data_IF_444906480365
#
_entry.id   IF_444906480365
#
_cell.length_a   1.000
_cell.length_b   1.000
_cell.length_c   1.000
_cell.angle_alpha   90.00
_cell.angle_beta   90.00
_cell.angle_gamma   90.00
#
_symmetry.space_group_name_H-M   'P 1'
#
loop_
_entity.id
_entity.type
_entity.pdbx_description
1 polymer ?
#
# COMPACT_ATOMS: atom_id res chain seq x y z
N UNK A 1 -17.01 7.02 -6.35
CA UNK A 1 -17.10 5.82 -6.06
C UNK A 1 -16.23 5.12 -6.66
N UNK A 2 -15.00 4.71 -5.43
CA UNK A 2 -13.58 4.31 -5.66
C UNK A 2 -13.31 4.01 -4.55
N UNK A 3 -11.94 3.07 -4.98
CA UNK A 3 -10.94 2.47 -3.86
C UNK A 3 -9.70 3.63 -3.64
N UNK A 4 -9.40 4.43 -2.19
CA UNK A 4 -8.10 5.01 -2.41
C UNK A 4 -6.94 4.11 -1.64
N UNK A 5 -6.01 4.15 -1.88
CA UNK A 5 -4.94 3.33 -1.77
C UNK A 5 -4.02 4.48 -0.64
N UNK A 6 -3.79 4.17 0.48
CA UNK A 6 -3.29 5.01 1.53
C UNK A 6 -1.66 4.81 1.78
N UNK A 7 -1.29 4.18 1.53
CA UNK A 7 0.03 3.63 1.22
C UNK A 7 1.51 4.91 1.97
N UNK A 8 0.93 5.88 1.25
CA UNK A 8 2.07 6.59 1.63
C UNK A 8 1.99 7.89 2.83
N UNK A 9 0.65 7.30 3.61
CA UNK A 9 0.14 7.69 4.82
C UNK A 9 1.00 7.13 5.63
N UNK A 10 0.61 5.90 5.40
CA UNK A 10 0.83 4.90 6.47
C UNK A 10 2.88 5.14 6.29
N UNK A 11 3.47 5.31 5.28
CA UNK A 11 5.04 5.26 5.18
C UNK A 11 5.34 6.40 5.75
N UNK A 12 4.89 7.59 5.85
CA UNK A 12 4.89 8.63 6.60
C UNK A 12 4.85 8.62 7.72
N UNK A 13 4.02 7.68 8.65
CA UNK A 13 4.21 7.43 9.91
C UNK A 13 5.00 6.85 10.60
N UNK A 14 5.30 5.47 9.64
CA UNK A 14 6.63 4.46 9.83
C UNK A 14 7.90 5.32 9.55
N UNK A 15 8.34 6.66 8.95
CA UNK A 15 9.35 7.44 8.80
C UNK A 15 9.80 6.10 7.57
N UNK A 16 9.28 5.35 6.90
CA UNK A 16 9.67 4.81 5.86
C UNK A 16 9.78 4.99 4.42
N UNK A 17 10.93 4.80 3.80
CA UNK A 17 11.08 5.23 2.10
C UNK A 17 10.34 3.97 1.11
N UNK A 18 9.49 4.32 0.38
CA UNK A 18 9.03 3.56 -0.93
C UNK A 18 10.41 2.12 -0.93
N UNK A 19 11.49 2.82 -1.43
CA UNK A 19 12.41 1.34 -1.56
C UNK A 19 12.67 0.65 -0.58
N UNK A 20 12.66 1.09 0.96
CA UNK A 20 13.07 0.18 2.32
C UNK A 20 11.42 -0.79 2.04
N UNK A 21 10.36 -0.12 1.91
CA UNK A 21 8.98 -0.61 2.15
C UNK A 21 8.72 -2.23 1.03
N UNK A 22 9.14 -1.53 -0.22
CA UNK A 22 9.43 -2.26 -1.48
C UNK A 22 10.23 -3.64 -1.32
N UNK A 23 11.55 -3.38 -0.60
CA UNK A 23 12.35 -4.19 -0.18
C UNK A 23 11.38 -5.66 0.73
N UNK A 24 11.21 -5.31 2.15
CA UNK A 24 10.56 -5.63 2.41
C UNK A 24 9.46 -6.15 2.36
N UNK A 25 8.16 -6.03 1.50
CA UNK A 25 7.17 -6.38 1.08
C UNK A 25 7.54 -7.53 -0.44
N UNK A 26 8.76 -7.37 -0.84
CA UNK A 26 8.85 -8.52 -1.78
C UNK A 26 8.64 -7.95 -3.51
N UNK A 27 7.92 -6.39 -3.44
CA UNK A 27 8.00 -5.93 -4.71
C UNK A 27 8.93 -4.80 -5.30
N UNK A 28 8.43 -4.17 -6.06
CA UNK A 28 9.74 -3.24 -6.93
C UNK A 28 9.01 -1.68 -6.54
N UNK A 29 9.83 -0.68 -6.27
CA UNK A 29 9.31 0.34 -6.49
C UNK A 29 8.34 0.85 -7.39
N UNK A 30 8.59 0.36 -8.61
CA UNK A 30 7.56 0.77 -9.66
C UNK A 30 6.11 -0.03 -9.62
N UNK A 31 6.29 -0.88 -8.96
CA UNK A 31 4.93 -1.77 -8.54
C UNK A 31 4.15 -1.00 -6.95
N UNK A 32 5.12 -0.30 -6.30
CA UNK A 32 4.34 0.32 -5.20
C UNK A 32 3.68 1.62 -5.70
N UNK A 33 4.66 1.97 -6.50
CA UNK A 33 4.21 3.02 -7.53
C UNK A 33 2.75 3.05 -7.84
N UNK A 34 2.18 2.16 -8.70
CA UNK A 34 1.38 1.69 -9.39
C UNK A 34 -0.15 1.11 -8.25
N UNK A 35 0.32 0.97 -7.73
CA UNK A 35 -0.72 0.67 -6.15
C UNK A 35 -0.95 2.37 -5.55
N UNK A 36 0.29 3.06 -5.35
CA UNK A 36 0.05 4.11 -4.96
C UNK A 36 -1.26 5.23 -5.88
N UNK A 37 -0.72 5.12 -7.24
CA UNK A 37 -1.37 5.94 -7.64
C UNK A 37 -2.79 6.06 -8.28
N UNK A 38 -3.13 4.33 -7.79
CA UNK A 38 -4.57 3.72 -8.67
C UNK A 38 -4.60 3.06 -9.51
N UNK A 39 -3.55 2.64 -9.99
CA UNK A 39 -3.60 2.80 -11.35
C UNK A 39 -3.68 0.96 -10.96
N UNK A 40 -3.13 0.27 -10.38
CA UNK A 40 -3.51 -1.15 -9.65
C UNK A 40 -4.70 -1.29 -9.88
N UNK A 41 -5.21 -2.38 -10.72
CA UNK A 41 -6.75 -3.26 -10.61
C UNK A 41 -7.11 -4.03 -10.17
N UNK A 42 -6.24 -4.10 -9.45
CA UNK A 42 -6.20 -5.78 -8.28
C UNK A 42 -4.74 -5.64 -7.64
N UNK A 43 -5.22 -5.97 -6.25
CA UNK A 43 -4.13 -6.75 -5.78
C UNK A 43 -4.22 -8.18 -5.00
N UNK A 44 -3.06 -8.77 -5.11
CA UNK A 44 -3.57 -9.85 -4.33
C UNK A 44 -3.03 -10.01 -2.69
N UNK A 45 -4.44 -10.54 -1.89
CA UNK A 45 -4.29 -10.71 -1.06
C UNK A 45 -2.89 -11.15 0.08
N UNK A 46 -2.40 -12.05 -0.65
CA UNK A 46 -1.34 -12.18 0.06
C UNK A 46 -0.18 -11.01 -0.10
N UNK A 47 -0.16 -10.40 -1.40
CA UNK A 47 0.29 -9.07 -0.81
C UNK A 47 0.50 -8.08 -0.37
N UNK A 48 -0.97 -7.58 0.04
CA UNK A 48 -1.73 -7.03 1.24
C UNK A 48 -1.07 -7.34 2.58
N UNK A 49 -1.27 -8.71 2.63
CA UNK A 49 -1.05 -9.58 4.23
C UNK A 49 0.48 -9.13 4.17
N UNK A 50 1.12 -8.78 3.52
CA UNK A 50 2.37 -8.53 3.64
C UNK A 50 2.82 -7.10 3.98
N UNK A 51 2.00 -6.36 3.29
CA UNK A 51 1.96 -4.80 3.45
C UNK A 51 1.67 -4.41 5.05
N UNK A 52 0.60 -4.95 5.14
CA UNK A 52 0.24 -5.27 6.79
C UNK A 52 1.12 -5.36 7.78
N UNK A 53 2.05 -6.41 7.56
CA UNK A 53 2.85 -7.29 8.35
C UNK A 53 3.39 -6.04 8.45
N UNK A 54 3.90 -5.38 7.30
CA UNK A 54 5.78 -4.84 7.33
C UNK A 54 4.96 -3.46 8.25
N UNK A 55 3.95 -2.63 7.00
CA UNK A 55 3.47 -1.48 8.10
C UNK A 55 2.94 -1.89 9.82
N UNK A 56 2.45 -2.57 10.36
CA UNK A 56 1.99 -3.14 11.04
C UNK A 56 0.47 -2.32 11.45
N UNK A 57 -0.04 -2.75 10.04
CA UNK A 57 -1.47 -1.98 10.19
C UNK A 57 -2.74 -3.40 9.40
N UNK A 58 -3.64 -2.27 9.74
CA UNK A 58 -4.98 -2.87 9.45
C UNK A 58 -5.22 -3.27 7.90
N UNK A 59 -6.02 -3.45 6.86
CA UNK A 59 -5.97 -3.38 5.26
C UNK A 59 -7.08 -2.44 5.24
N UNK A 60 -7.82 -2.00 6.35
CA UNK A 60 -8.45 -0.85 6.47
C UNK A 60 -7.78 0.90 6.18
N UNK A 61 -6.48 0.70 7.06
CA UNK A 61 -5.34 1.50 7.10
C UNK A 61 -4.71 2.01 5.34
N UNK A 62 -4.80 1.04 4.52
CA UNK A 62 -4.46 1.28 3.83
C UNK A 62 -5.17 1.15 2.76
N UNK A 63 -6.50 0.84 2.61
CA UNK A 63 -7.81 1.16 1.49
C UNK A 63 -8.65 1.24 2.14
N UNK A 64 -9.52 2.73 1.41
CA UNK A 64 -10.92 2.99 1.68
C UNK A 64 -11.37 3.11 0.28
N UNK A 65 -12.63 3.20 0.75
CA UNK A 65 -13.84 3.30 -0.47
C UNK A 65 -13.99 4.43 -0.14
N UNK A 66 -14.41 5.42 -1.35
CA UNK A 66 -14.71 7.21 -1.12
C UNK A 66 -16.12 7.16 -2.32
N UNK A 67 -16.73 7.99 -1.53
CA UNK A 67 -18.20 7.92 -2.11
C UNK A 67 -17.72 9.50 -2.85
N UNK A 68 -17.65 9.24 -4.03
CA UNK A 68 -17.40 10.40 -5.02
C UNK A 68 -18.20 10.46 -6.28
#
# INVERSE_FOLDING_TARGET
MTIVVRIDVQLAKQKMSVGEFAERVGLTPANIAVLKNGRAKAVRLSTLDAMCRVLQCQPGDLLEWVDE
#
